data_IF_138532550538
#
_entry.id   IF_138532550538
#
_cell.length_a   1.000
_cell.length_b   1.000
_cell.length_c   1.000
_cell.angle_alpha   90.00
_cell.angle_beta   90.00
_cell.angle_gamma   90.00
#
_symmetry.space_group_name_H-M   'P 1'
#
loop_
_entity.id
_entity.type
_entity.pdbx_description
1 polymer ?
#
# COMPACT_ATOMS: atom_id res chain seq x y z
N UNK A 1 8.62 -80.52 -48.26
CA UNK A 1 10.54 -80.10 -48.23
C UNK A 1 11.18 -79.36 -49.06
N UNK A 2 11.18 -78.42 -49.08
CA UNK A 2 12.29 -77.22 -49.82
C UNK A 2 11.32 -76.09 -49.58
N UNK A 3 12.66 -74.89 -48.73
CA UNK A 3 13.00 -73.90 -49.17
C UNK A 3 12.69 -72.53 -49.69
N UNK A 4 12.81 -71.17 -49.37
CA UNK A 4 13.67 -70.69 -48.80
C UNK A 4 13.24 -69.11 -49.09
N UNK A 5 13.14 -68.42 -48.14
CA UNK A 5 13.20 -66.74 -48.32
C UNK A 5 13.56 -66.08 -46.71
N UNK A 6 14.82 -65.95 -46.61
CA UNK A 6 15.16 -64.64 -45.25
C UNK A 6 14.96 -63.45 -45.58
N UNK A 7 14.44 -62.75 -44.72
CA UNK A 7 14.40 -61.43 -44.71
C UNK A 7 15.07 -60.94 -43.53
N UNK A 8 15.94 -60.13 -43.74
CA UNK A 8 16.91 -59.92 -42.92
C UNK A 8 16.90 -58.48 -43.15
N UNK A 9 16.30 -57.47 -41.92
CA UNK A 9 16.66 -56.33 -42.23
C UNK A 9 16.86 -55.53 -40.59
N UNK A 10 17.73 -55.94 -40.33
CA UNK A 10 18.33 -55.02 -38.93
C UNK A 10 19.11 -53.31 -39.54
N UNK A 11 18.11 -52.63 -38.67
CA UNK A 11 18.02 -51.31 -38.91
C UNK A 11 19.02 -51.19 -37.69
N UNK A 12 20.56 -50.93 -37.62
CA UNK A 12 21.03 -50.01 -36.89
C UNK A 12 21.03 -48.82 -36.69
N UNK A 13 20.13 -48.20 -35.91
CA UNK A 13 19.86 -47.28 -35.12
C UNK A 13 21.54 -46.92 -34.00
N UNK A 14 22.45 -45.85 -35.24
CA UNK A 14 23.87 -45.39 -34.27
C UNK A 14 23.23 -44.06 -33.54
N UNK A 15 23.87 -44.85 -32.34
CA UNK A 15 23.91 -43.59 -31.05
C UNK A 15 24.97 -42.72 -31.80
N UNK A 16 24.40 -41.32 -31.45
CA UNK A 16 25.53 -40.70 -32.01
C UNK A 16 25.72 -40.32 -30.70
N UNK A 17 27.20 -40.41 -30.68
CA UNK A 17 28.48 -40.13 -29.30
C UNK A 17 27.90 -39.02 -28.81
N UNK A 18 27.41 -39.03 -26.85
CA UNK A 18 27.41 -37.77 -26.74
C UNK A 18 28.48 -36.61 -26.65
N UNK A 19 28.64 -35.78 -27.03
CA UNK A 19 29.34 -34.34 -26.81
C UNK A 19 30.49 -34.30 -25.72
N UNK A 20 31.37 -34.81 -25.83
CA UNK A 20 32.69 -35.06 -24.86
C UNK A 20 33.33 -33.69 -24.85
N UNK A 21 32.53 -32.52 -24.12
CA UNK A 21 33.28 -31.24 -24.16
C UNK A 21 32.61 -30.27 -23.18
N UNK A 22 31.66 -30.82 -22.25
CA UNK A 22 31.20 -29.87 -20.93
C UNK A 22 31.74 -30.46 -19.59
N UNK A 23 32.44 -29.53 -18.97
CA UNK A 23 33.01 -29.57 -17.79
C UNK A 23 32.15 -30.26 -16.67
N UNK A 24 32.05 -31.04 -16.53
CA UNK A 24 31.04 -31.92 -15.45
C UNK A 24 31.36 -31.15 -13.64
N UNK A 25 33.09 -30.73 -14.08
CA UNK A 25 32.90 -29.50 -12.63
C UNK A 25 32.14 -28.42 -12.74
N UNK A 26 31.89 -27.74 -14.20
CA UNK A 26 30.85 -26.81 -14.05
C UNK A 26 29.32 -26.84 -13.96
N UNK A 27 28.69 -27.69 -14.16
CA UNK A 27 27.68 -28.15 -13.99
C UNK A 27 27.60 -28.55 -12.41
N UNK A 28 28.42 -29.12 -11.69
CA UNK A 28 28.29 -29.64 -9.95
C UNK A 28 28.36 -28.24 -9.64
N UNK A 29 29.29 -27.64 -9.87
CA UNK A 29 29.47 -25.62 -9.45
C UNK A 29 28.20 -24.93 -9.64
N UNK A 30 27.62 -25.20 -11.11
CA UNK A 30 26.27 -25.12 -11.00
C UNK A 30 24.89 -25.29 -10.28
N UNK A 31 24.88 -26.50 -9.82
CA UNK A 31 24.27 -27.40 -9.03
C UNK A 31 24.50 -26.98 -7.59
N UNK A 32 25.40 -26.88 -7.17
CA UNK A 32 26.06 -26.57 -5.74
C UNK A 32 25.67 -25.00 -5.69
N UNK A 33 26.26 -24.36 -6.41
CA UNK A 33 25.66 -22.74 -6.45
C UNK A 33 24.68 -22.56 -6.52
N UNK A 34 23.23 -23.50 -6.78
CA UNK A 34 21.65 -23.30 -7.27
C UNK A 34 21.41 -24.14 -5.90
N UNK A 35 21.61 -25.30 -5.51
CA UNK A 35 21.54 -25.91 -4.51
C UNK A 35 21.28 -24.58 -2.97
N UNK A 36 22.32 -23.93 -2.93
CA UNK A 36 22.89 -23.35 -1.79
C UNK A 36 22.10 -21.56 -1.87
N UNK A 37 20.55 -21.77 -2.38
CA UNK A 37 19.73 -20.49 -2.04
C UNK A 37 18.64 -20.89 -2.50
N UNK A 38 18.11 -21.35 -1.45
CA UNK A 38 16.72 -21.87 -1.16
C UNK A 38 16.17 -20.22 -0.16
N UNK A 39 15.08 -20.20 -0.41
CA UNK A 39 14.51 -19.44 0.68
C UNK A 39 13.89 -20.01 1.08
N UNK A 40 13.77 -19.98 2.66
CA UNK A 40 13.48 -20.73 3.67
C UNK A 40 11.57 -20.39 3.98
N UNK A 41 11.94 -19.20 3.74
CA UNK A 41 10.02 -18.52 4.50
C UNK A 41 9.68 -17.46 3.25
N UNK A 42 8.24 -17.54 3.02
CA UNK A 42 7.53 -17.30 2.29
C UNK A 42 7.41 -16.03 2.54
N UNK A 43 6.75 -15.29 1.29
CA UNK A 43 5.89 -13.25 1.51
C UNK A 43 4.72 -13.70 2.67
N UNK A 44 4.10 -14.51 2.64
CA UNK A 44 2.62 -14.61 3.77
C UNK A 44 2.86 -15.13 4.62
N UNK A 45 4.44 -15.49 5.28
CA UNK A 45 5.09 -15.59 6.67
C UNK A 45 4.85 -14.23 7.64
N UNK A 46 5.53 -13.52 6.77
CA UNK A 46 6.17 -12.26 6.93
C UNK A 46 5.46 -11.35 8.08
N UNK A 47 3.89 -11.11 7.55
CA UNK A 47 3.29 -10.06 9.24
C UNK A 47 3.43 -10.95 10.08
N UNK A 48 3.27 -12.46 10.63
CA UNK A 48 3.67 -13.11 11.47
C UNK A 48 5.36 -12.98 12.41
N UNK A 49 5.51 -13.77 11.31
CA UNK A 49 7.26 -13.45 11.53
C UNK A 49 8.59 -12.85 11.74
N UNK A 50 7.84 -12.07 11.50
CA UNK A 50 8.72 -10.49 11.86
C UNK A 50 8.78 -10.12 13.03
N UNK A 51 7.71 -10.53 14.00
CA UNK A 51 7.78 -10.24 15.37
C UNK A 51 9.22 -10.48 15.51
N UNK A 52 8.82 -12.12 15.62
CA UNK A 52 9.85 -13.09 16.79
C UNK A 52 11.08 -13.88 15.83
N UNK A 53 10.74 -13.72 14.47
CA UNK A 53 11.81 -14.69 13.87
C UNK A 53 13.11 -13.76 13.88
N UNK A 54 14.36 -13.76 14.26
CA UNK A 54 15.54 -13.95 13.66
C UNK A 54 16.10 -14.44 12.32
N UNK A 55 15.45 -15.53 12.57
CA UNK A 55 15.83 -16.58 11.33
C UNK A 55 15.15 -15.72 9.66
N UNK A 56 14.12 -15.36 10.16
CA UNK A 56 13.61 -14.70 8.99
C UNK A 56 14.33 -13.23 8.40
N UNK A 57 14.81 -12.62 9.11
CA UNK A 57 15.05 -11.10 9.03
C UNK A 57 16.70 -12.28 8.44
N UNK A 58 17.58 -12.69 8.65
CA UNK A 58 18.51 -13.90 8.11
C UNK A 58 18.29 -14.43 6.49
N UNK A 59 16.96 -14.82 6.51
CA UNK A 59 16.83 -14.75 5.41
C UNK A 59 16.30 -14.36 4.11
N UNK A 60 15.60 -13.02 5.18
CA UNK A 60 15.28 -11.46 3.65
C UNK A 60 16.60 -11.20 3.32
N UNK A 61 17.30 -11.22 4.62
CA UNK A 61 18.96 -10.13 4.30
C UNK A 61 19.52 -10.81 3.14
N UNK A 62 19.54 -11.91 3.41
CA UNK A 62 20.95 -13.12 2.38
C UNK A 62 20.36 -13.87 1.52
N UNK A 63 19.13 -14.59 1.26
CA UNK A 63 18.33 -14.99 0.19
C UNK A 63 17.56 -14.05 -0.57
N UNK A 64 16.70 -13.26 -0.23
CA UNK A 64 15.86 -12.82 -1.06
C UNK A 64 16.43 -11.72 -2.61
N UNK A 65 15.89 -11.77 -3.08
CA UNK A 65 15.93 -10.92 -4.35
C UNK A 65 14.92 -9.24 -4.42
N UNK A 66 15.40 -8.06 -4.61
CA UNK A 66 15.16 -7.05 -4.64
C UNK A 66 14.89 -6.57 -3.27
N UNK A 67 13.86 -4.92 -3.33
CA UNK A 67 14.04 -4.18 -1.77
C UNK A 67 12.44 -4.63 -1.02
N UNK A 68 11.91 -6.09 -1.54
CA UNK A 68 10.49 -6.18 -0.88
C UNK A 68 9.25 -5.05 -0.90
N UNK A 69 9.69 -4.14 -1.86
CA UNK A 69 8.32 -3.18 -1.89
C UNK A 69 7.25 -3.75 -2.56
N UNK A 70 6.49 -4.50 -3.24
CA UNK A 70 5.86 -5.50 -3.31
C UNK A 70 5.16 -5.95 -1.57
N UNK A 71 5.81 -6.38 -0.88
CA UNK A 71 5.59 -6.66 0.67
C UNK A 71 5.03 -6.01 1.27
N UNK A 72 5.70 -4.26 0.87
CA UNK A 72 5.39 -3.31 1.88
C UNK A 72 3.89 -2.86 1.22
N UNK A 73 3.82 -2.88 0.00
CA UNK A 73 2.27 -2.26 -1.06
C UNK A 73 1.16 -3.69 -0.01
N UNK A 74 1.61 -4.82 -0.14
CA UNK A 74 0.56 -5.65 0.35
C UNK A 74 0.30 -5.37 1.63
N UNK A 75 1.37 -5.02 2.59
CA UNK A 75 1.03 -4.49 4.56
C UNK A 75 0.63 -3.27 4.36
N UNK A 76 0.80 -2.17 3.28
CA UNK A 76 -0.33 -1.51 3.70
C UNK A 76 -1.65 -0.97 3.50
N UNK A 77 -1.66 -2.88 1.91
CA UNK A 77 -3.03 -2.54 1.63
C UNK A 77 -3.89 -2.87 3.26
N UNK A 78 -3.25 -4.16 3.04
CA UNK A 78 -4.21 -4.66 4.65
C UNK A 78 -3.95 -3.95 5.52
N UNK A 79 -3.42 -3.32 6.10
CA UNK A 79 -3.68 -2.08 7.37
C UNK A 79 -4.17 -0.99 6.88
N UNK A 80 -4.52 -0.85 5.63
CA UNK A 80 -5.60 0.57 5.77
C UNK A 80 -6.86 0.17 5.41
N UNK A 81 -7.17 -1.53 4.85
CA UNK A 81 -8.95 -1.54 5.35
C UNK A 81 -9.05 -1.19 6.42
N UNK A 82 -8.82 -1.47 7.64
CA UNK A 82 -9.18 -1.42 9.51
C UNK A 82 -9.97 0.30 9.02
N UNK A 83 -8.90 1.07 9.02
CA UNK A 83 -9.21 2.61 9.09
C UNK A 83 -10.33 3.20 8.30
N UNK A 84 -10.17 2.28 7.03
CA UNK A 84 -11.18 2.37 5.90
C UNK A 84 -12.14 2.54 5.94
N UNK A 85 -12.72 0.84 7.09
CA UNK A 85 -14.08 1.14 7.04
C UNK A 85 -14.66 1.80 8.37
N UNK A 86 -13.55 2.46 9.40
CA UNK A 86 -14.11 3.55 10.29
C UNK A 86 -14.34 4.71 9.45
N UNK A 87 -13.75 5.21 8.36
CA UNK A 87 -14.02 6.50 7.97
C UNK A 87 -15.48 6.50 7.04
N UNK A 88 -15.25 5.32 6.60
CA UNK A 88 -17.13 4.92 5.83
C UNK A 88 -18.47 4.69 6.94
N UNK A 89 -17.86 4.14 8.03
CA UNK A 89 -19.31 4.23 9.14
C UNK A 89 -19.26 6.11 9.27
N UNK A 90 -18.12 6.57 9.73
CA UNK A 90 -18.42 8.15 10.07
C UNK A 90 -19.02 9.18 8.94
N UNK A 91 -18.37 9.05 7.58
CA UNK A 91 -19.19 9.55 6.36
C UNK A 91 -20.73 9.05 6.18
N UNK A 92 -20.92 7.74 6.56
CA UNK A 92 -22.74 7.08 6.53
C UNK A 92 -23.32 8.07 7.26
N UNK A 93 -22.74 8.37 8.80
CA UNK A 93 -23.43 9.28 9.15
C UNK A 93 -23.52 10.47 9.47
N UNK A 94 -22.79 11.17 8.60
CA UNK A 94 -23.00 12.73 8.09
C UNK A 94 -23.83 12.41 7.57
N UNK A 95 -23.95 11.29 6.81
CA UNK A 95 -25.25 11.32 4.97
C UNK A 95 -26.58 11.34 5.82
N UNK A 96 -26.54 10.32 7.33
CA UNK A 96 -27.91 9.96 7.45
C UNK A 96 -28.67 11.10 8.63
N UNK A 97 -27.55 11.63 9.55
CA UNK A 97 -27.89 12.87 10.39
C UNK A 97 -27.61 14.14 9.58
N UNK A 98 -26.58 14.58 9.53
CA UNK A 98 -26.40 16.13 8.98
C UNK A 98 -27.45 16.75 7.47
N UNK A 99 -26.63 15.60 6.76
CA UNK A 99 -27.28 15.95 5.39
C UNK A 99 -29.04 15.73 5.08
N UNK A 100 -29.56 14.88 5.83
CA UNK A 100 -31.07 14.57 6.07
C UNK A 100 -31.69 16.34 6.72
N UNK A 101 -31.33 16.21 7.82
CA UNK A 101 -31.23 17.62 8.45
C UNK A 101 -31.78 18.70 7.51
N UNK A 102 -30.56 19.12 7.03
CA UNK A 102 -29.95 20.21 5.92
C UNK A 102 -31.47 19.65 4.67
N UNK A 103 -31.19 18.63 4.31
CA UNK A 103 -32.17 18.12 3.01
C UNK A 103 -33.69 19.02 3.33
N UNK A 104 -34.13 18.52 4.28
CA UNK A 104 -35.41 18.35 4.71
C UNK A 104 -36.16 20.09 4.80
N UNK A 105 -34.89 21.09 5.75
CA UNK A 105 -34.95 22.20 4.90
C UNK A 105 -35.24 23.01 3.57
N UNK A 106 -34.57 22.24 2.93
CA UNK A 106 -34.55 22.41 0.98
C UNK A 106 -36.26 23.10 0.61
N UNK A 107 -36.05 23.82 -0.15
CA UNK A 107 -38.12 23.76 -0.75
C UNK A 107 -37.29 23.74 -2.18
N UNK A 108 -38.44 23.45 -2.86
CA UNK A 108 -38.34 22.99 -4.28
C UNK A 108 -37.94 23.88 -5.13
N UNK A 109 -36.59 23.92 -5.67
CA UNK A 109 -36.05 25.73 -6.93
C UNK A 109 -36.21 24.78 -8.15
N UNK A 110 -36.48 25.81 -8.87
CA UNK A 110 -36.69 25.57 -10.56
C UNK A 110 -36.23 27.17 -11.09
N UNK A 111 -35.11 26.41 -12.07
CA UNK A 111 -34.53 27.07 -12.70
C UNK A 111 -34.49 27.27 -13.81
N UNK A 112 -34.94 28.49 -14.25
CA UNK A 112 -36.12 28.61 -15.80
C UNK A 112 -35.59 29.44 -16.84
N UNK A 113 -34.70 29.83 -17.77
CA UNK A 113 -34.13 30.69 -18.55
C UNK A 113 -33.49 31.81 -17.60
N UNK A 114 -32.47 31.15 -17.01
CA UNK A 114 -31.56 32.00 -16.11
C UNK A 114 -32.49 32.42 -14.76
N UNK A 115 -33.86 32.37 -14.46
CA UNK A 115 -34.35 32.27 -13.68
C UNK A 115 -35.31 31.35 -12.22
N UNK A 116 -33.89 31.71 -10.69
CA UNK A 116 -34.68 30.60 -9.99
C UNK A 116 -35.81 31.16 -9.04
N UNK A 117 -36.80 30.28 -9.14
CA UNK A 117 -38.11 30.32 -8.97
C UNK A 117 -38.35 29.51 -7.29
N UNK A 118 -38.80 29.84 -6.57
CA UNK A 118 -38.93 28.88 -5.25
C UNK A 118 -40.35 29.02 -4.48
N UNK A 119 -41.13 28.23 -4.37
CA UNK A 119 -42.91 28.56 -3.43
C UNK A 119 -42.72 28.44 -2.25
N UNK A 120 -41.94 28.91 -1.56
CA UNK A 120 -41.82 29.46 -0.03
C UNK A 120 -41.22 30.72 0.34
N UNK A 121 -41.71 31.20 1.74
CA UNK A 121 -41.51 32.39 1.78
C UNK A 121 -40.30 32.39 1.91
N UNK A 122 -39.94 33.95 1.85
CA UNK A 122 -38.48 34.49 1.72
C UNK A 122 -38.22 35.77 2.75
N UNK A 123 -36.58 35.76 2.98
CA UNK A 123 -35.57 35.01 2.65
C UNK A 123 -35.81 33.45 3.02
N UNK A 124 -35.53 32.53 2.92
CA UNK A 124 -35.45 31.06 3.50
C UNK A 124 -34.18 30.94 3.54
N UNK A 125 -33.73 30.62 5.13
CA UNK A 125 -32.28 30.32 5.66
C UNK A 125 -32.34 28.47 5.88
N UNK A 126 -30.96 28.28 5.59
CA UNK A 126 -30.94 26.72 5.43
C UNK A 126 -30.30 26.62 7.14
N UNK A 127 -30.41 25.65 7.99
CA UNK A 127 -29.50 25.91 9.23
C UNK A 127 -29.04 24.67 9.56
N UNK A 128 -28.05 24.81 9.93
CA UNK A 128 -27.16 23.16 10.63
C UNK A 128 -27.63 22.84 11.92
N UNK A 129 -27.45 21.78 12.55
CA UNK A 129 -27.60 21.27 14.13
C UNK A 129 -27.75 22.42 15.28
N UNK A 130 -26.53 23.15 14.67
CA UNK A 130 -26.33 24.51 15.89
C UNK A 130 -27.23 25.81 15.56
N UNK A 131 -27.77 25.41 14.92
CA UNK A 131 -29.13 26.39 14.43
C UNK A 131 -28.42 28.02 13.73
N UNK A 132 -27.00 27.63 13.26
CA UNK A 132 -26.51 28.41 12.42
C UNK A 132 -26.70 28.12 10.64
N UNK A 133 -26.92 29.54 10.03
CA UNK A 133 -27.06 29.90 8.93
C UNK A 133 -26.41 29.12 7.81
N UNK A 134 -26.50 27.85 6.82
CA UNK A 134 -25.11 27.45 5.98
C UNK A 134 -25.74 27.94 4.81
N UNK A 135 -26.84 27.93 4.23
CA UNK A 135 -27.38 28.34 3.01
C UNK A 135 -28.77 29.23 3.03
N UNK A 136 -28.87 30.88 2.44
CA UNK A 136 -29.44 31.48 2.38
C UNK A 136 -30.17 31.60 0.53
N UNK A 137 -31.45 31.23 0.65
CA UNK A 137 -32.38 31.65 -0.57
C UNK A 137 -33.07 32.53 -0.58
N UNK A 138 -32.97 33.20 -1.50
CA UNK A 138 -33.60 34.82 -1.77
C UNK A 138 -33.72 35.28 -2.61
N UNK A 139 -34.81 34.80 -3.51
CA UNK A 139 -35.17 35.16 -5.01
C UNK A 139 -35.87 36.92 -5.42
N UNK A 140 -36.42 37.31 -4.07
CA UNK A 140 -36.92 38.40 -4.12
C UNK A 140 -36.37 39.80 -4.51
N UNK A 141 -35.33 39.93 -5.23
CA UNK A 141 -34.49 41.41 -5.68
C UNK A 141 -33.85 42.09 -4.40
N UNK A 142 -34.79 41.93 -2.92
CA UNK A 142 -34.28 42.95 -2.80
C UNK A 142 -33.51 43.08 -1.34
N UNK A 143 -32.53 41.93 -1.07
CA UNK A 143 -31.65 41.85 -0.16
C UNK A 143 -30.14 41.84 -1.27
N UNK A 144 -29.39 43.08 -0.26
CA UNK A 144 -27.93 43.07 -0.78
C UNK A 144 -27.40 42.41 0.48
N UNK A 145 -26.98 41.23 -0.38
CA UNK A 145 -26.06 40.59 0.56
C UNK A 145 -24.93 41.51 0.77
N UNK A 146 -24.45 42.04 1.20
CA UNK A 146 -22.55 42.73 0.96
C UNK A 146 -21.68 41.49 1.94
N UNK A 147 -22.28 41.36 2.85
CA UNK A 147 -21.57 40.80 3.65
C UNK A 147 -22.74 39.30 4.70
N UNK A 148 -22.95 38.34 4.15
CA UNK A 148 -23.51 37.39 4.86
C UNK A 148 -22.53 36.70 6.26
N UNK A 149 -23.39 36.32 7.16
CA UNK A 149 -22.38 35.59 8.07
C UNK A 149 -21.46 34.53 7.73
N UNK A 150 -20.06 34.56 8.60
CA UNK A 150 -19.41 33.45 8.29
C UNK A 150 -19.32 32.44 8.14
N UNK A 151 -20.93 31.82 8.92
CA UNK A 151 -21.36 30.44 8.54
C UNK A 151 -22.08 30.23 6.84
N UNK A 152 -22.77 30.88 6.52
CA UNK A 152 -22.90 31.02 5.35
C UNK A 152 -22.46 30.62 4.03
N UNK A 153 -22.09 29.12 3.47
CA UNK A 153 -21.06 28.97 2.60
C UNK A 153 -22.03 29.21 0.79
N UNK A 154 -23.62 29.06 0.99
CA UNK A 154 -23.92 29.14 -0.05
C UNK A 154 -25.58 30.18 -0.17
N UNK A 155 -25.50 30.93 -0.92
CA UNK A 155 -26.36 31.66 -1.33
C UNK A 155 -27.20 31.77 -2.89
N UNK A 156 -28.38 31.70 -2.69
CA UNK A 156 -29.18 31.33 -4.39
C UNK A 156 -29.48 32.73 -4.08
N UNK A 157 -29.58 33.52 -5.51
CA UNK A 157 -30.42 34.30 -5.67
C UNK A 157 -30.96 34.25 -6.84
N UNK A 158 -32.04 35.12 -6.99
CA UNK A 158 -33.21 35.37 -8.46
C UNK A 158 -32.04 34.57 -9.86
N UNK A 159 -30.89 35.13 -9.74
CA UNK A 159 -30.28 35.28 -11.02
C UNK A 159 -28.76 34.32 -10.84
N UNK A 160 -28.05 34.53 -9.25
CA UNK A 160 -26.78 34.10 -9.42
C UNK A 160 -26.65 33.26 -8.05
N UNK A 161 -25.84 32.15 -8.52
CA UNK A 161 -25.15 31.15 -7.03
C UNK A 161 -24.15 31.91 -6.76
N UNK A 162 -24.07 32.18 -5.44
CA UNK A 162 -23.13 32.29 -4.49
C UNK A 162 -22.68 31.57 -3.90
N UNK A 163 -21.33 31.35 -3.96
CA UNK A 163 -20.39 30.48 -3.26
C UNK A 163 -19.34 30.91 -2.42
N UNK A 164 -19.71 30.93 -1.22
CA UNK A 164 -18.28 31.41 -0.32
C UNK A 164 -17.17 30.89 -0.66
N UNK A 165 -15.91 31.24 -0.90
CA UNK A 165 -14.58 30.72 -0.72
C UNK A 165 -13.22 30.85 -0.11
N UNK A 166 -13.33 30.95 1.11
CA UNK A 166 -12.55 31.57 2.41
C UNK A 166 -13.34 32.84 1.99
N UNK A 167 -13.43 33.51 3.68
CA UNK A 167 -13.51 34.64 3.95
C UNK A 167 -12.27 36.09 3.14
N UNK A 168 -12.66 36.90 2.39
CA UNK A 168 -13.97 37.18 1.67
C UNK A 168 -14.04 36.62 0.45
N UNK A 169 -13.90 36.19 0.09
CA UNK A 169 -14.33 35.63 -1.33
C UNK A 169 -15.10 34.94 -1.55
N UNK A 170 -16.08 35.28 -2.72
CA UNK A 170 -17.06 34.50 -3.04
C UNK A 170 -17.06 34.25 -4.42
N UNK A 171 -17.50 33.40 -5.20
CA UNK A 171 -17.67 32.70 -6.11
C UNK A 171 -19.49 33.04 -6.77
N UNK A 172 -18.99 33.83 -8.01
CA UNK A 172 -20.33 34.14 -8.31
C UNK A 172 -20.94 33.43 -9.57
N UNK A 173 -21.52 32.85 -9.84
CA UNK A 173 -22.13 31.77 -10.74
C UNK A 173 -23.14 32.31 -11.26
N UNK A 174 -23.35 32.45 -12.65
CA UNK A 174 -24.84 33.57 -13.27
C UNK A 174 -25.52 32.20 -13.33
N UNK A 175 -26.72 31.85 -13.56
CA UNK A 175 -27.62 31.65 -13.32
C UNK A 175 -28.17 31.50 -15.14
N UNK A 176 -27.81 32.35 -16.42
CA UNK A 176 -28.44 32.89 -16.88
C UNK A 176 -28.07 31.39 -18.35
N UNK A 177 -26.98 30.73 -17.99
CA UNK A 177 -26.68 29.87 -18.69
C UNK A 177 -27.34 28.59 -18.65
N UNK A 178 -27.98 28.22 -17.27
CA UNK A 178 -28.53 27.14 -16.74
C UNK A 178 -30.55 27.34 -17.29
N UNK A 179 -31.07 26.09 -17.93
CA UNK A 179 -32.07 26.11 -19.02
C UNK A 179 -32.98 25.06 -18.46
N UNK A 180 -33.66 25.26 -17.77
CA UNK A 180 -34.43 24.19 -17.47
C UNK A 180 -34.44 23.24 -16.19
N UNK A 181 -34.00 23.83 -15.01
CA UNK A 181 -33.77 23.08 -13.89
C UNK A 181 -34.49 22.77 -12.58
N UNK A 182 -34.89 21.78 -12.16
CA UNK A 182 -35.48 21.36 -10.80
C UNK A 182 -34.52 20.97 -10.48
N UNK A 183 -34.16 21.04 -8.80
CA UNK A 183 -33.42 21.18 -7.54
C UNK A 183 -34.49 21.02 -6.54
N UNK A 184 -35.17 19.74 -6.23
CA UNK A 184 -35.78 18.93 -4.78
C UNK A 184 -34.77 18.44 -4.26
N UNK A 185 -35.11 17.85 -3.10
CA UNK A 185 -35.08 16.81 -1.95
C UNK A 185 -34.57 15.78 -2.46
N UNK A 186 -34.96 14.82 -3.31
CA UNK A 186 -35.20 13.72 -3.87
C UNK A 186 -33.44 13.72 -4.47
N UNK A 187 -33.51 14.66 -5.94
CA UNK A 187 -32.64 14.82 -6.30
C UNK A 187 -30.97 15.13 -5.93
N UNK A 188 -31.06 15.72 -4.96
CA UNK A 188 -29.90 16.14 -3.99
C UNK A 188 -29.55 14.88 -3.15
N UNK A 189 -30.15 14.01 -2.61
CA UNK A 189 -30.02 13.00 -2.24
C UNK A 189 -29.48 11.47 -3.13
N UNK A 190 -29.96 11.98 -4.77
CA UNK A 190 -29.75 11.06 -5.38
C UNK A 190 -27.91 10.92 -5.61
N UNK A 191 -27.59 12.84 -6.25
CA UNK A 191 -26.46 13.23 -6.16
C UNK A 191 -25.30 13.10 -4.82
N UNK A 192 -25.94 13.01 -4.07
CA UNK A 192 -25.24 12.32 -2.64
C UNK A 192 -24.72 10.75 -2.53
N UNK A 193 -25.77 10.37 -2.83
CA UNK A 193 -25.42 9.14 -2.87
C UNK A 193 -24.53 8.26 -4.29
N UNK A 194 -24.70 8.68 -5.19
CA UNK A 194 -23.55 8.51 -6.11
C UNK A 194 -22.28 9.09 -5.63
N UNK A 195 -22.48 10.79 -5.32
CA UNK A 195 -20.79 11.04 -4.68
C UNK A 195 -20.17 9.78 -3.88
N UNK A 196 -20.90 9.52 -2.60
CA UNK A 196 -20.42 8.91 -2.20
C UNK A 196 -19.98 7.27 -2.22
N UNK A 197 -20.59 6.77 -3.15
CA UNK A 197 -20.68 5.38 -3.57
C UNK A 197 -18.99 5.59 -4.81
N UNK A 198 -18.96 6.52 -5.33
CA UNK A 198 -17.82 6.63 -6.27
C UNK A 198 -16.66 7.32 -5.25
N UNK A 199 -17.11 8.55 -4.47
CA UNK A 199 -16.04 9.04 -3.59
C UNK A 199 -15.35 8.13 -2.49
N UNK A 200 -16.03 7.11 -1.90
CA UNK A 200 -15.32 6.43 -0.81
C UNK A 200 -14.31 5.83 -1.75
N UNK A 201 -14.86 4.91 -2.25
CA UNK A 201 -13.70 3.74 -3.06
C UNK A 201 -12.03 4.27 -4.07
N UNK A 202 -12.45 5.70 -4.07
CA UNK A 202 -11.61 6.49 -5.32
C UNK A 202 -10.55 7.32 -3.87
N UNK A 203 -11.14 7.73 -3.04
CA UNK A 203 -10.69 8.38 -2.17
C UNK A 203 -9.36 7.70 -1.18
N UNK A 204 -10.08 6.52 -0.94
CA UNK A 204 -9.74 4.83 -0.27
C UNK A 204 -8.29 4.68 -0.84
N UNK A 205 -8.58 4.41 -2.19
CA UNK A 205 -7.55 4.20 -3.23
C UNK A 205 -6.33 5.21 -3.23
N UNK A 206 -6.64 6.22 -3.74
CA UNK A 206 -5.48 7.60 -3.37
C UNK A 206 -5.17 7.65 -2.23
N UNK A 207 -5.56 7.41 -0.75
CA UNK A 207 -5.02 7.36 0.35
C UNK A 207 -4.14 6.55 0.77
N UNK A 208 -4.56 5.41 0.42
CA UNK A 208 -3.16 3.84 0.51
C UNK A 208 -2.26 4.16 -0.47
N UNK A 209 -2.59 4.45 -1.88
CA UNK A 209 -1.20 4.98 -2.66
C UNK A 209 -0.18 5.59 -1.99
N UNK A 210 -1.16 6.86 -1.45
CA UNK A 210 -0.42 8.22 -0.86
C UNK A 210 0.46 7.87 0.31
N UNK A 211 -0.25 6.68 1.26
CA UNK A 211 0.43 6.01 2.32
C UNK A 211 1.68 5.11 2.10
N UNK A 212 1.53 4.42 0.82
CA UNK A 212 2.61 3.59 0.39
C UNK A 212 3.70 4.35 -0.27
N UNK A 213 3.46 5.13 -0.58
CA UNK A 213 4.49 6.27 -1.14
C UNK A 213 5.49 7.18 -0.42
N UNK A 214 4.69 7.40 0.80
CA UNK A 214 5.39 7.70 2.46
C UNK A 214 6.19 6.77 2.67
N UNK A 215 5.07 5.33 2.94
CA UNK A 215 6.18 4.71 3.15
C UNK A 215 7.61 4.09 2.76
N UNK A 216 7.32 4.50 1.73
CA UNK A 216 8.72 3.61 0.65
C UNK A 216 9.41 5.05 0.84
N UNK A 217 9.48 6.05 1.16
CA UNK A 217 10.42 7.11 1.53
C UNK A 217 11.23 7.36 2.93
N UNK A 218 10.31 6.63 4.21
CA UNK A 218 10.85 6.45 4.86
C UNK A 218 11.57 4.73 5.23
N UNK A 219 11.28 4.14 4.63
CA UNK A 219 12.14 2.93 4.24
C UNK A 219 13.51 3.33 3.55
N UNK A 220 13.52 3.70 2.94
CA UNK A 220 14.56 4.68 2.07
C UNK A 220 15.34 5.17 3.02
N UNK A 221 14.90 6.11 3.95
CA UNK A 221 15.45 6.68 4.93
C UNK A 221 16.20 5.75 6.21
N UNK A 222 15.58 4.63 6.51
CA UNK A 222 15.64 4.12 7.40
C UNK A 222 16.58 2.68 7.25
N UNK A 223 16.57 2.50 5.61
CA UNK A 223 17.36 1.70 4.84
C UNK A 223 18.96 2.36 5.16
N UNK A 224 19.13 3.64 4.70
CA UNK A 224 20.10 4.31 4.79
C UNK A 224 21.18 4.45 5.88
N UNK A 225 20.42 4.48 7.30
CA UNK A 225 20.99 4.47 8.65
C UNK A 225 20.74 3.20 8.61
N UNK A 226 20.20 2.17 8.17
CA UNK A 226 20.72 0.53 8.36
C UNK A 226 21.85 -0.02 7.63
N UNK A 227 22.27 1.37 6.73
CA UNK A 227 23.41 0.64 5.67
C UNK A 227 24.69 1.35 6.55
N UNK A 228 24.59 2.66 7.67
CA UNK A 228 25.72 3.53 8.26
C UNK A 228 25.78 2.68 9.65
N UNK A 229 25.02 1.83 10.12
CA UNK A 229 24.84 1.23 11.50
C UNK A 229 25.91 -0.09 10.60
N UNK A 230 25.02 -0.96 9.65
CA UNK A 230 26.07 -1.71 9.52
C UNK A 230 28.00 -1.25 8.96
N UNK A 231 27.75 -0.46 8.60
CA UNK A 231 29.25 0.04 7.92
C UNK A 231 30.22 0.05 9.26
N UNK A 232 29.43 0.45 10.39
CA UNK A 232 30.24 0.65 11.82
C UNK A 232 30.64 -0.87 12.58
N UNK A 233 29.52 -1.22 12.58
CA UNK A 233 29.58 -2.97 12.55
C UNK A 233 30.41 -3.57 12.06
N UNK A 234 31.09 -2.92 10.85
CA UNK A 234 32.13 -4.00 10.12
C UNK A 234 31.35 -4.85 9.22
N UNK A 235 30.00 -4.94 8.82
CA UNK A 235 28.77 -5.79 8.01
C UNK A 235 28.62 -4.95 6.59
N UNK A 236 29.31 -5.60 5.39
CA UNK A 236 29.04 -5.28 4.08
C UNK A 236 27.90 -5.31 3.61
N UNK A 237 26.84 -4.92 4.11
CA UNK A 237 25.56 -5.08 3.60
C UNK A 237 25.29 -3.69 2.43
N UNK A 238 24.64 -4.87 1.44
CA UNK A 238 24.42 -3.80 0.41
C UNK A 238 23.19 -2.68 0.64
N UNK A 239 23.19 -1.25 -0.21
CA UNK A 239 21.62 -0.36 0.44
C UNK A 239 20.35 -1.83 -0.15
N UNK A 240 20.38 -2.69 -1.08
CA UNK A 240 19.44 -3.31 -1.41
C UNK A 240 18.96 -4.67 -0.37
N UNK A 241 20.17 -4.89 0.24
CA UNK A 241 20.48 -5.78 1.53
C UNK A 241 19.44 -4.56 2.57
N UNK A 242 19.89 -3.52 3.15
CA UNK A 242 19.15 -3.02 4.74
C UNK A 242 17.93 -2.56 3.78
N UNK A 243 17.22 -1.91 2.73
CA UNK A 243 16.16 -2.01 2.46
C UNK A 243 15.34 -3.21 2.31
N UNK A 244 15.57 -4.04 2.32
CA UNK A 244 14.47 -5.55 2.39
C UNK A 244 14.32 -5.23 4.17
N UNK A 245 15.55 -5.48 4.77
CA UNK A 245 15.32 -5.46 5.85
C UNK A 245 14.64 -4.72 6.60
N UNK A 246 14.96 -3.12 6.26
CA UNK A 246 14.10 -2.36 6.79
C UNK A 246 12.62 -2.34 6.59
N UNK A 247 12.41 -2.86 5.17
CA UNK A 247 10.83 -3.22 4.94
C UNK A 247 10.36 -4.33 6.15
N UNK A 248 11.10 -5.51 6.49
CA UNK A 248 10.93 -6.19 7.25
C UNK A 248 10.76 -6.11 8.68
N UNK A 249 11.83 -5.00 9.07
CA UNK A 249 11.83 -4.29 10.49
C UNK A 249 10.45 -3.39 10.42
N UNK A 250 9.65 -3.02 9.83
CA UNK A 250 8.49 -1.96 9.32
C UNK A 250 7.59 -2.81 10.05
N UNK A 251 7.41 -3.57 9.78
CA UNK A 251 5.90 -4.67 9.65
C UNK A 251 5.50 -4.64 11.39
N UNK A 252 6.35 -4.31 12.72
CA UNK A 252 5.91 -4.67 13.79
C UNK A 252 5.02 -3.14 13.72
N UNK A 253 5.60 -2.21 14.26
CA UNK A 253 5.68 -0.42 13.58
C UNK A 253 4.22 -0.45 12.83
N UNK A 254 4.25 -0.87 11.98
CA UNK A 254 2.93 -0.88 10.73
C UNK A 254 1.49 -1.14 11.06
N UNK A 255 1.85 -2.42 11.37
CA UNK A 255 0.39 -2.97 12.26
C UNK A 255 0.52 -2.53 13.18
N UNK A 256 1.54 -2.47 14.24
CA UNK A 256 0.95 -1.41 15.59
C UNK A 256 0.23 -0.16 15.85
N UNK A 257 0.98 0.62 14.59
CA UNK A 257 0.17 1.86 14.47
C UNK A 257 -1.10 1.96 13.52
N UNK A 258 -1.43 0.93 13.02
CA UNK A 258 -3.44 0.67 12.41
C UNK A 258 -3.71 0.03 13.51
N UNK A 259 -3.18 -0.75 14.24
CA UNK A 259 -4.19 -1.32 15.73
C UNK A 259 -4.45 -0.33 16.75
N UNK A 260 -3.73 0.53 16.56
CA UNK A 260 -3.79 1.61 18.08
C UNK A 260 -4.75 2.65 17.23
N UNK A 261 -4.32 2.91 15.84
CA UNK A 261 -5.25 4.22 15.08
C UNK A 261 -6.57 3.34 15.34
N UNK A 262 -6.81 2.08 14.77
CA UNK A 262 -8.15 1.30 15.13
C UNK A 262 -9.19 1.50 16.66
N UNK A 263 -8.53 1.43 17.70
CA UNK A 263 -8.70 1.62 18.81
C UNK A 263 -8.83 2.69 19.36
N UNK A 264 -8.84 3.78 18.35
CA UNK A 264 -8.21 5.11 18.87
C UNK A 264 -7.34 5.29 20.31
N UNK A 265 -6.17 4.58 19.94
CA UNK A 265 -5.28 4.64 21.03
C UNK A 265 -4.40 5.75 20.74
N UNK A 266 -4.08 7.10 21.62
CA UNK A 266 -3.28 7.87 21.42
C UNK A 266 -1.88 7.04 21.52
N UNK A 267 -0.90 6.62 20.80
CA UNK A 267 0.71 6.67 20.91
C UNK A 267 1.76 7.83 20.51
N UNK A 268 2.37 8.26 21.22
CA UNK A 268 3.56 9.07 20.55
C UNK A 268 4.01 9.05 19.10
N UNK A 269 4.02 9.64 18.34
CA UNK A 269 4.39 9.34 17.31
C UNK A 269 5.74 8.85 17.13
N UNK A 270 6.87 9.30 18.07
CA UNK A 270 8.30 9.12 18.06
C UNK A 270 8.18 7.32 18.29
N UNK A 271 7.03 6.69 18.99
CA UNK A 271 7.22 5.50 19.66
C UNK A 271 7.36 4.42 18.18
N UNK A 272 7.02 4.78 17.31
CA UNK A 272 7.16 4.26 15.88
C UNK A 272 8.05 4.06 15.45
N UNK A 273 8.95 4.70 14.54
CA UNK A 273 10.16 4.91 14.23
C UNK A 273 10.91 4.18 15.35
N UNK A 274 11.26 4.44 16.28
CA UNK A 274 12.45 3.95 17.52
C UNK A 274 12.10 2.43 17.49
N UNK A 275 10.56 1.64 17.22
CA UNK A 275 10.37 0.20 16.83
C UNK A 275 10.89 -0.48 15.85
N UNK A 276 10.77 0.61 14.26
CA UNK A 276 11.42 0.09 13.21
C UNK A 276 12.95 0.14 13.76
N UNK A 277 13.50 0.94 13.85
CA UNK A 277 14.98 1.07 14.02
C UNK A 277 15.44 -0.17 15.02
N UNK A 278 14.46 -0.50 16.11
CA UNK A 278 14.96 -2.01 17.02
C UNK A 278 15.10 -2.51 16.19
N UNK A 279 14.12 -3.04 15.45
CA UNK A 279 13.53 -4.10 14.54
C UNK A 279 14.65 -4.06 13.60
N UNK A 280 15.56 -2.96 13.23
CA UNK A 280 16.34 -3.05 12.12
C UNK A 280 17.93 -3.45 12.29
N UNK A 281 17.76 -2.93 13.64
CA UNK A 281 19.05 -3.92 14.71
C UNK A 281 18.82 -5.56 14.79
N UNK A 282 17.87 -5.92 15.43
CA UNK A 282 17.89 -6.90 15.12
C UNK A 282 18.18 -7.78 14.19
N UNK A 283 17.47 -7.40 13.05
CA UNK A 283 17.75 -7.72 11.83
C UNK A 283 19.23 -7.66 11.23
N UNK A 284 19.85 -6.69 11.21
CA UNK A 284 21.26 -6.52 10.95
C UNK A 284 22.21 -7.41 11.64
N UNK A 285 21.82 -7.85 13.45
CA UNK A 285 22.51 -8.99 14.40
C UNK A 285 22.00 -9.94 13.51
N UNK A 286 21.12 -10.49 13.39
CA UNK A 286 20.77 -11.91 12.80
C UNK A 286 21.67 -12.45 11.70
N UNK A 287 21.74 -11.75 11.02
CA UNK A 287 22.54 -11.77 9.17
C UNK A 287 24.41 -11.91 9.69
N UNK A 288 24.45 -11.34 11.03
CA UNK A 288 26.02 -11.97 11.33
C UNK A 288 26.52 -12.28 11.77
N UNK A 289 25.41 -13.32 12.40
CA UNK A 289 25.94 -15.02 13.08
C UNK A 289 26.33 -16.02 12.13
N UNK A 290 26.38 -15.91 10.89
CA UNK A 290 26.92 -17.04 9.74
C UNK A 290 28.83 -16.79 9.69
N UNK A 291 29.03 -15.53 9.94
CA UNK A 291 30.70 -15.36 9.93
C UNK A 291 31.12 -16.68 10.91
N UNK A 292 30.90 -17.22 12.76
CA UNK A 292 31.07 -17.62 13.42
C UNK A 292 31.64 -18.65 12.92
N UNK A 293 30.04 -19.03 11.63
CA UNK A 293 29.73 -20.71 11.82
C UNK A 293 30.66 -21.73 10.70
N UNK A 294 30.91 -20.29 9.67
CA UNK A 294 31.50 -20.90 8.59
C UNK A 294 33.11 -20.65 8.13
N UNK A 295 33.75 -20.55 8.82
CA UNK A 295 35.44 -21.40 9.22
C UNK A 295 35.89 -22.12 9.22
N UNK A 296 35.67 -23.00 10.71
CA UNK A 296 36.15 -24.44 10.89
C UNK A 296 35.71 -25.56 10.16
N UNK A 297 34.56 -25.41 9.73
CA UNK A 297 34.06 -26.81 9.06
C UNK A 297 34.55 -26.54 8.00
N UNK A 298 34.90 -25.57 6.91
CA UNK A 298 34.76 -25.81 5.30
C UNK A 298 36.35 -26.22 5.04
N UNK A 299 37.62 -26.02 6.01
CA UNK A 299 39.02 -26.64 6.12
C UNK A 299 38.44 -27.84 6.14
N UNK A 300 37.86 -28.58 7.15
CA UNK A 300 37.35 -30.01 7.07
C UNK A 300 37.12 -30.53 5.80
N UNK A 301 35.81 -29.72 5.25
CA UNK A 301 35.07 -30.73 3.74
C UNK A 301 36.15 -30.41 2.30
N UNK A 302 37.01 -29.24 2.41
CA UNK A 302 38.66 -29.44 1.97
C UNK A 302 39.24 -30.32 1.84
N UNK A 303 39.43 -30.36 3.35
CA UNK A 303 40.74 -31.58 3.47
C UNK A 303 40.36 -33.01 2.93
N UNK A 304 38.78 -33.35 3.24
CA UNK A 304 37.98 -34.87 2.78
C UNK A 304 37.86 -35.09 1.28
N UNK A 305 38.03 -33.89 0.99
CA UNK A 305 37.71 -33.49 -0.97
C UNK A 305 39.07 -33.31 -1.47
N UNK A 306 40.65 -33.19 -0.79
CA UNK A 306 41.28 -33.74 -1.73
C UNK A 306 41.68 -35.24 -2.32
N UNK A 307 41.93 -34.64 -3.34
CA UNK A 307 41.96 -35.56 -4.88
C UNK A 307 42.90 -36.96 -4.14
N UNK A 308 44.28 -36.13 -3.30
CA UNK A 308 44.80 -37.51 -2.87
C UNK A 308 44.44 -38.30 -2.11
N UNK A 309 43.81 -37.52 -1.19
CA UNK A 309 43.16 -38.83 -0.02
C UNK A 309 41.92 -39.50 -0.63
N UNK A 310 40.79 -39.33 -2.13
CA UNK A 310 40.33 -39.81 -2.15
C UNK A 310 40.96 -41.11 -3.38
N UNK A 311 42.40 -40.86 -3.81
CA UNK A 311 43.10 -41.79 -4.68
C UNK A 311 43.44 -42.92 -3.22
N UNK A 312 43.69 -42.37 -2.62
CA UNK A 312 43.88 -43.69 -1.11
C UNK A 312 43.01 -44.40 -0.65
N UNK A 313 41.71 -44.02 -0.82
CA UNK A 313 40.43 -44.19 -0.48
C UNK A 313 39.95 -45.59 -2.23
N UNK A 314 40.31 -45.36 -3.44
CA UNK A 314 40.26 -46.41 -4.08
C UNK A 314 41.64 -47.46 -4.76
N UNK A 315 42.91 -46.76 -3.65
CA UNK A 315 43.66 -48.28 -3.34
C UNK A 315 43.30 -49.22 -2.46
N UNK A 316 42.33 -48.90 -1.40
CA UNK A 316 42.30 -49.69 -0.44
C UNK A 316 41.30 -50.24 -0.24
N UNK A 317 39.93 -50.44 -1.58
CA UNK A 317 39.02 -50.95 -2.05
C UNK A 317 39.01 -51.95 -3.20
#
# INVERSE_FOLDING_TARGET
MGAEKRITRKQTLEFHKPFSGFPEKLVFILLVKFAMKTKKYNILQMPIMAFFSPRLYRDVGLNWKGANLIYLFLLTVVCSILPALQYRDQILHILETDADAILKQLPEIRIQNGIANVSTEMPCYINNEAGNPVAIIDTTRNVNFIDPPPSVQVMLTETKLIVRNGPPRFNKLDLSTVNGWIINQEQIKKWLEIFYEIATPLICSICCILAYLVAVMLMIFVATAGRIIAGIARRPLRFKDTMRLAVTASTPAVTGFTTCFAYDISIPGYIYPAVIFGYLLLAIAACSNREKETPKNRTNLKAALDPKQIATLDEAA
#
